data_IF_224347696694
#
_entry.id   IF_224347696694
#
_cell.length_a   1.000
_cell.length_b   1.000
_cell.length_c   1.000
_cell.angle_alpha   90.00
_cell.angle_beta   90.00
_cell.angle_gamma   90.00
#
_symmetry.space_group_name_H-M   'P 1'
#
loop_
_entity.id
_entity.type
_entity.pdbx_description
1 polymer ?
#
# COMPACT_ATOMS: atom_id res chain seq x y z
N UNK A 1 -13.79 71.00 21.14
CA UNK A 1 -13.45 70.50 22.28
C UNK A 1 -12.43 69.82 21.96
N UNK A 2 -10.74 69.93 22.24
CA UNK A 2 -9.83 69.83 21.54
C UNK A 2 -8.84 68.49 21.80
N UNK A 3 -8.10 68.06 20.84
CA UNK A 3 -7.34 67.16 20.98
C UNK A 3 -5.78 67.29 21.76
N UNK A 4 -4.64 66.12 21.80
CA UNK A 4 -3.48 66.20 22.23
C UNK A 4 -2.93 66.28 23.79
N UNK A 5 -1.77 66.00 23.85
CA UNK A 5 -0.83 65.47 23.29
C UNK A 5 0.23 64.31 24.09
N UNK A 6 1.36 63.60 23.60
CA UNK A 6 2.45 62.74 24.14
C UNK A 6 3.40 64.07 25.27
N UNK A 7 3.93 63.50 26.38
CA UNK A 7 5.32 63.75 26.20
C UNK A 7 5.85 62.79 27.12
N UNK A 8 7.11 62.07 26.85
CA UNK A 8 8.47 62.01 27.18
C UNK A 8 8.86 62.71 28.21
N UNK A 9 9.25 62.96 29.52
CA UNK A 9 10.38 62.99 30.10
C UNK A 9 10.57 62.73 31.36
N UNK A 10 10.30 61.76 31.76
CA UNK A 10 10.51 61.33 33.26
C UNK A 10 11.47 59.63 33.14
N UNK A 11 12.25 60.01 32.19
CA UNK A 11 13.60 59.21 32.42
C UNK A 11 14.10 59.69 33.81
N UNK A 12 14.57 58.64 34.37
CA UNK A 12 15.55 59.32 35.42
C UNK A 12 16.39 59.04 37.04
N UNK A 13 15.14 59.07 37.29
CA UNK A 13 15.21 58.92 38.92
C UNK A 13 14.43 57.84 39.99
N UNK A 14 13.98 56.49 39.29
CA UNK A 14 13.50 55.46 40.74
C UNK A 14 14.14 54.22 39.91
N UNK A 15 15.48 54.18 40.00
CA UNK A 15 16.23 52.91 39.37
C UNK A 15 17.57 52.68 40.19
N UNK A 16 17.65 53.67 41.47
CA UNK A 16 19.05 53.72 42.27
C UNK A 16 18.86 53.14 44.18
N UNK A 17 17.37 52.95 44.14
CA UNK A 17 17.55 52.83 45.67
C UNK A 17 17.15 51.38 46.18
N UNK A 18 16.70 50.25 45.06
CA UNK A 18 17.02 49.26 45.81
C UNK A 18 18.36 48.20 44.95
N UNK A 19 19.23 48.74 45.78
CA UNK A 19 20.73 47.85 45.04
C UNK A 19 21.46 48.31 47.02
N UNK A 20 21.30 47.61 47.80
CA UNK A 20 21.54 47.80 48.61
C UNK A 20 21.07 47.02 50.47
N UNK A 21 20.66 45.55 50.14
CA UNK A 21 20.60 44.75 50.78
C UNK A 21 20.92 43.08 49.78
N UNK A 22 21.48 42.30 50.20
CA UNK A 22 21.59 40.99 50.01
C UNK A 22 22.83 40.70 48.75
N UNK A 23 23.82 40.75 49.53
CA UNK A 23 25.11 40.35 49.35
C UNK A 23 25.69 38.65 49.78
N UNK A 24 26.39 37.63 48.74
CA UNK A 24 26.00 36.55 49.38
C UNK A 24 25.90 35.60 48.78
N UNK A 25 25.04 34.24 47.95
CA UNK A 25 26.60 33.66 47.86
C UNK A 25 26.46 33.12 46.50
N UNK A 26 26.93 32.78 45.36
CA UNK A 26 27.13 31.87 44.61
C UNK A 26 26.24 31.54 43.53
N UNK A 27 26.06 32.19 41.88
CA UNK A 27 26.76 31.62 40.99
C UNK A 27 26.29 30.19 39.98
N UNK A 28 26.40 30.22 38.86
CA UNK A 28 26.44 30.79 37.22
C UNK A 28 25.63 29.83 36.77
N UNK A 29 24.46 30.58 36.12
CA UNK A 29 23.99 29.44 34.60
C UNK A 29 24.81 30.31 33.52
N UNK A 30 24.85 29.59 32.38
CA UNK A 30 25.33 29.94 31.58
C UNK A 30 24.34 29.40 29.88
N UNK A 31 24.30 30.24 29.48
CA UNK A 31 23.65 29.99 27.69
C UNK A 31 24.92 30.76 27.17
N UNK A 32 24.81 30.07 25.85
CA UNK A 32 24.61 30.34 24.55
C UNK A 32 26.03 31.09 24.09
N UNK A 33 26.37 30.12 22.59
CA UNK A 33 26.89 30.52 21.16
C UNK A 33 28.27 30.06 21.04
N UNK A 34 29.15 29.96 19.42
CA UNK A 34 29.28 28.97 19.77
C UNK A 34 31.07 29.40 18.70
N UNK A 35 32.03 28.78 18.85
CA UNK A 35 32.89 29.13 18.37
C UNK A 35 33.72 27.48 17.25
N UNK A 36 33.55 27.78 16.14
CA UNK A 36 34.00 27.37 15.02
C UNK A 36 35.55 27.43 15.45
N UNK A 37 36.35 26.05 15.98
CA UNK A 37 37.72 25.87 15.76
C UNK A 37 38.34 24.83 14.60
N UNK A 38 39.02 26.10 14.00
CA UNK A 38 39.45 25.55 12.72
C UNK A 38 41.20 25.02 13.63
N UNK A 39 41.01 23.36 13.18
CA UNK A 39 42.14 22.87 13.25
C UNK A 39 43.07 22.51 12.58
N UNK A 40 44.50 22.42 12.01
CA UNK A 40 45.01 22.59 10.95
C UNK A 40 45.25 21.21 10.78
N UNK A 41 45.67 21.72 9.02
CA UNK A 41 46.28 20.58 8.05
C UNK A 41 47.26 19.55 8.82
N UNK A 42 46.72 18.32 9.11
CA UNK A 42 47.93 17.28 9.25
C UNK A 42 47.24 16.23 7.66
N UNK A 43 48.46 16.08 6.55
CA UNK A 43 48.52 15.26 5.79
C UNK A 43 48.21 13.87 6.17
N UNK A 44 47.17 13.03 6.31
CA UNK A 44 47.16 11.73 6.32
C UNK A 44 45.93 11.31 5.85
N UNK A 45 45.77 10.52 4.81
CA UNK A 45 44.75 10.14 3.90
C UNK A 45 44.13 9.31 4.83
N UNK A 46 42.74 9.10 5.58
CA UNK A 46 42.04 9.24 6.33
C UNK A 46 40.51 9.23 5.51
N UNK A 47 40.00 8.63 5.21
CA UNK A 47 39.19 8.15 3.90
C UNK A 47 37.51 8.67 4.74
N UNK A 48 36.99 9.63 4.78
CA UNK A 48 35.16 10.17 5.39
C UNK A 48 34.80 9.29 5.42
N UNK A 49 34.57 8.03 5.89
CA UNK A 49 33.56 7.03 6.04
C UNK A 49 32.25 8.03 6.18
N UNK A 50 31.38 8.49 5.67
CA UNK A 50 30.25 9.33 5.73
C UNK A 50 29.54 8.41 6.80
N UNK A 51 28.56 9.38 8.09
CA UNK A 51 28.21 8.76 9.11
C UNK A 51 26.94 7.95 8.62
N UNK A 52 26.84 6.61 8.39
CA UNK A 52 25.55 6.33 7.21
C UNK A 52 24.03 6.21 8.72
N UNK A 53 23.73 7.16 8.63
CA UNK A 53 22.30 7.48 10.02
C UNK A 53 21.89 6.02 10.14
N UNK A 54 22.00 5.40 11.10
CA UNK A 54 21.34 3.90 11.60
C UNK A 54 19.57 4.32 12.36
N UNK A 55 18.88 4.16 11.50
CA UNK A 55 17.80 4.40 11.97
C UNK A 55 17.38 2.89 12.20
N UNK A 56 17.69 2.25 12.75
CA UNK A 56 17.63 0.53 13.23
C UNK A 56 17.64 0.86 14.50
N UNK A 57 16.79 -0.11 15.24
CA UNK A 57 16.52 -0.53 16.54
C UNK A 57 17.02 -1.62 16.84
N UNK A 58 16.80 -1.82 18.22
CA UNK A 58 17.80 -3.05 18.99
C UNK A 58 16.43 -4.85 18.63
N UNK A 59 16.84 -5.68 18.56
CA UNK A 59 15.52 -6.78 18.63
C UNK A 59 15.22 -6.84 19.85
N UNK A 60 14.07 -6.92 20.16
CA UNK A 60 13.03 -7.52 21.08
C UNK A 60 13.71 -8.83 22.36
N UNK A 61 14.19 -8.23 23.39
CA UNK A 61 14.40 -9.52 23.91
C UNK A 61 13.63 -10.27 24.77
N UNK A 62 13.51 -11.52 24.99
CA UNK A 62 12.38 -13.04 25.38
C UNK A 62 12.72 -12.54 27.29
N UNK A 63 11.62 -13.13 27.58
CA UNK A 63 11.73 -12.40 29.43
C UNK A 63 12.90 -13.65 29.68
N UNK A 64 12.94 -14.96 28.99
CA UNK A 64 13.38 -16.46 29.75
C UNK A 64 14.81 -16.43 29.68
N UNK A 65 15.17 -15.77 29.25
CA UNK A 65 16.75 -15.95 29.03
C UNK A 65 17.90 -15.02 30.38
N UNK A 66 17.56 -16.10 31.14
CA UNK A 66 18.32 -15.66 32.53
C UNK A 66 20.22 -16.53 31.94
N UNK A 67 20.50 -15.89 31.53
CA UNK A 67 22.54 -15.92 31.57
C UNK A 67 23.44 -15.05 32.45
N UNK A 68 24.72 -15.31 32.34
CA UNK A 68 25.51 -14.33 33.12
C UNK A 68 25.59 -13.10 32.48
N UNK A 69 25.69 -12.45 33.14
CA UNK A 69 25.63 -10.70 32.88
C UNK A 69 27.16 -10.51 32.36
N UNK A 70 27.00 -10.11 31.27
CA UNK A 70 28.47 -9.83 30.30
C UNK A 70 28.08 -8.65 29.64
N UNK A 71 29.41 -7.46 30.54
CA UNK A 71 29.07 -6.15 29.32
C UNK A 71 30.17 -5.71 28.30
N UNK A 72 29.96 -6.75 27.30
CA UNK A 72 30.58 -6.49 26.30
C UNK A 72 30.87 -5.08 25.32
N UNK A 73 29.95 -4.22 25.78
CA UNK A 73 29.77 -2.93 25.09
C UNK A 73 29.15 -1.84 26.05
N UNK A 74 29.71 -0.39 26.24
CA UNK A 74 28.75 0.67 26.98
C UNK A 74 27.81 1.57 25.70
N UNK A 75 28.05 1.30 24.59
CA UNK A 75 27.52 2.03 23.65
C UNK A 75 27.28 1.51 22.21
N UNK A 76 26.75 2.03 20.75
CA UNK A 76 27.24 1.63 19.58
C UNK A 76 28.63 1.86 19.11
N UNK A 77 29.42 2.89 19.97
CA UNK A 77 30.41 2.86 19.20
C UNK A 77 31.82 2.18 19.79
N UNK A 78 31.33 1.11 20.45
CA UNK A 78 31.98 0.09 20.76
C UNK A 78 31.70 -0.99 19.81
N UNK A 79 30.66 -1.00 19.29
CA UNK A 79 30.64 -1.86 17.78
C UNK A 79 31.04 -1.48 16.83
N UNK A 80 31.83 -2.40 16.25
CA UNK A 80 32.28 -2.58 14.93
C UNK A 80 31.42 -2.35 14.15
N UNK A 81 31.63 -1.22 12.54
CA UNK A 81 31.01 -1.21 11.42
C UNK A 81 29.05 -0.90 11.88
N UNK A 82 28.68 -1.70 11.73
CA UNK A 82 26.91 -1.58 11.55
C UNK A 82 26.13 -2.18 12.69
N UNK A 83 26.77 -2.46 13.52
CA UNK A 83 26.73 -2.82 15.01
C UNK A 83 25.98 -2.44 16.21
N UNK A 84 25.07 -2.40 17.07
CA UNK A 84 24.57 -1.45 17.94
C UNK A 84 24.89 -2.22 19.46
N UNK A 85 25.14 -1.64 20.74
CA UNK A 85 25.18 -2.13 21.97
C UNK A 85 23.20 -2.31 22.36
N UNK A 86 23.30 -3.48 21.99
CA UNK A 86 21.91 -3.87 22.56
C UNK A 86 21.82 -4.66 24.02
N UNK A 87 20.97 -4.70 24.67
CA UNK A 87 20.46 -5.33 26.12
C UNK A 87 20.26 -6.60 25.30
N UNK A 88 20.43 -7.60 25.97
CA UNK A 88 20.34 -9.52 25.76
C UNK A 88 19.49 -9.46 27.22
N UNK A 89 19.06 -8.37 28.33
CA UNK A 89 17.95 -9.15 29.40
C UNK A 89 19.12 -9.37 30.38
N UNK A 90 19.89 -9.21 30.28
CA UNK A 90 21.32 -9.28 31.34
C UNK A 90 22.11 -8.13 31.61
N UNK A 91 22.83 -8.23 30.08
CA UNK A 91 24.04 -7.59 29.92
C UNK A 91 23.71 -6.75 28.37
N UNK A 92 24.98 -6.30 27.88
CA UNK A 92 24.43 -5.40 26.88
C UNK A 92 25.69 -6.07 26.15
N UNK A 93 25.63 -6.15 24.62
CA UNK A 93 26.09 -7.20 23.48
C UNK A 93 25.80 -6.17 21.94
N UNK A 94 27.28 -6.13 21.09
CA UNK A 94 26.90 -5.97 19.94
C UNK A 94 26.01 -7.05 19.50
N UNK A 95 24.94 -6.81 18.61
CA UNK A 95 24.28 -7.31 17.56
C UNK A 95 24.10 -6.12 16.47
N UNK A 96 23.44 -7.02 15.64
CA UNK A 96 23.28 -6.75 14.26
C UNK A 96 21.57 -5.97 14.50
N UNK A 97 21.49 -4.53 14.40
CA UNK A 97 20.04 -3.99 13.77
C UNK A 97 19.02 -4.99 13.46
N UNK A 98 18.14 -5.07 13.71
CA UNK A 98 16.80 -5.22 12.73
C UNK A 98 17.01 -4.72 12.10
N UNK A 99 17.00 -4.58 10.75
CA UNK A 99 15.87 -4.17 9.46
C UNK A 99 14.65 -4.55 9.77
N UNK A 100 13.84 -3.42 9.67
CA UNK A 100 12.59 -3.41 9.65
C UNK A 100 11.99 -4.15 8.60
N UNK A 101 11.62 -5.12 8.03
CA UNK A 101 10.90 -6.10 7.70
C UNK A 101 9.60 -6.67 8.67
N UNK A 102 9.27 -5.14 9.75
CA UNK A 102 8.41 -5.37 10.02
C UNK A 102 6.67 -4.77 9.47
N UNK A 103 5.72 -5.86 8.92
CA UNK A 103 4.69 -5.89 8.99
C UNK A 103 3.53 -4.97 9.73
N UNK A 104 2.69 -4.50 8.61
CA UNK A 104 2.01 -2.99 9.12
C UNK A 104 0.97 -3.59 10.38
N UNK A 105 1.18 -3.15 11.64
CA UNK A 105 0.51 -3.67 12.87
C UNK A 105 -0.68 -3.48 12.88
N UNK A 106 -1.17 -2.32 11.63
CA UNK A 106 -2.43 -1.85 11.51
C UNK A 106 -2.53 -0.91 10.27
N UNK A 107 -3.51 -0.83 9.60
CA UNK A 107 -3.99 -0.23 8.40
C UNK A 107 -4.82 0.66 8.97
N UNK A 108 -4.68 1.94 8.17
CA UNK A 108 -5.36 3.26 8.30
C UNK A 108 -7.12 2.25 7.57
N UNK A 109 -8.39 3.04 7.42
CA UNK A 109 -9.39 2.80 6.35
C UNK A 109 -9.62 3.76 5.32
N UNK A 110 -8.79 4.44 5.32
CA UNK A 110 -9.14 4.93 4.25
C UNK A 110 -8.90 4.22 2.64
N UNK A 111 -9.58 4.43 2.20
CA UNK A 111 -10.06 3.79 0.36
C UNK A 111 -9.65 4.29 -0.76
N UNK A 112 -8.10 3.56 -0.76
CA UNK A 112 -7.50 4.44 -2.05
C UNK A 112 -6.75 3.22 -2.53
N UNK A 113 -8.20 2.35 -3.47
CA UNK A 113 -7.73 0.66 -4.09
C UNK A 113 -6.58 0.55 -4.62
N UNK A 114 -5.90 -0.40 -4.37
CA UNK A 114 -5.25 -1.02 -5.53
C UNK A 114 -5.36 -2.86 -6.08
N UNK A 115 -5.80 -2.80 -7.06
CA UNK A 115 -5.58 -4.30 -7.73
C UNK A 115 -4.22 -5.08 -7.68
N UNK A 116 -4.00 -6.57 -7.07
CA UNK A 116 -2.88 -6.87 -6.87
C UNK A 116 -2.76 -8.43 -8.13
N UNK A 117 -1.45 -8.61 -7.99
CA UNK A 117 -1.66 -9.42 -9.08
C UNK A 117 -2.13 -10.37 -9.07
N UNK A 118 -2.73 -10.73 -7.88
CA UNK A 118 -3.47 -12.26 -7.53
C UNK A 118 -4.98 -11.83 -7.85
N UNK A 119 -5.43 -10.74 -8.61
CA UNK A 119 -6.78 -9.94 -8.77
C UNK A 119 -7.06 -9.84 -7.77
N UNK A 120 -6.79 -9.59 -6.69
CA UNK A 120 -7.79 -8.83 -5.62
C UNK A 120 -7.69 -7.72 -5.11
N UNK A 121 -8.64 -7.34 -5.52
CA UNK A 121 -8.75 -5.56 -4.70
C UNK A 121 -7.94 -5.37 -3.11
N UNK A 122 -7.57 -4.79 -2.72
CA UNK A 122 -6.93 -4.15 -1.58
C UNK A 122 -7.42 -2.61 -1.43
N UNK A 123 -8.12 -2.61 -0.47
CA UNK A 123 -8.21 -1.51 0.71
C UNK A 123 -7.64 -0.32 0.19
N UNK A 124 -6.43 -0.28 0.29
CA UNK A 124 -4.95 0.76 -0.03
C UNK A 124 -4.05 -0.29 -0.09
N UNK A 125 -2.84 0.63 -0.14
CA UNK A 125 -1.47 -0.35 -0.40
C UNK A 125 -0.99 -0.54 1.14
N UNK A 126 -1.40 -0.06 2.18
CA UNK A 126 -1.16 -0.74 3.44
C UNK A 126 -1.62 -2.01 3.41
N UNK A 127 -3.04 -2.16 2.89
CA UNK A 127 -3.15 -3.16 3.04
C UNK A 127 -2.93 -4.74 2.28
N UNK A 128 -2.25 -4.47 1.25
CA UNK A 128 -1.50 -4.87 0.37
C UNK A 128 0.22 -5.30 1.04
N UNK A 129 0.46 -4.77 1.44
CA UNK A 129 1.84 -4.64 2.33
C UNK A 129 1.33 -5.50 3.63
N UNK A 130 0.71 -5.80 4.35
CA UNK A 130 0.20 -6.41 5.53
C UNK A 130 0.05 -7.64 4.53
N UNK A 131 -0.73 -7.96 3.93
CA UNK A 131 -1.04 -9.31 3.11
C UNK A 131 0.42 -10.03 2.37
N UNK A 132 1.33 -9.71 2.11
CA UNK A 132 2.42 -9.84 1.82
C UNK A 132 3.48 -10.41 2.75
N UNK A 133 3.53 -9.42 3.43
CA UNK A 133 4.16 -9.50 5.15
C UNK A 133 3.60 -11.04 5.84
N UNK A 134 2.44 -10.76 6.63
CA UNK A 134 1.60 -11.83 7.07
C UNK A 134 1.56 -12.88 6.47
N UNK A 135 1.32 -13.29 5.54
CA UNK A 135 0.61 -14.01 4.84
C UNK A 135 1.85 -14.99 3.45
N UNK A 136 3.04 -14.79 3.82
CA UNK A 136 4.30 -14.62 2.87
C UNK A 136 4.09 -14.47 1.58
N UNK A 137 3.63 -13.92 0.65
CA UNK A 137 2.77 -13.58 -0.46
C UNK A 137 3.31 -12.41 -1.11
N UNK A 138 4.89 -12.27 -0.69
CA UNK A 138 5.97 -11.23 -1.60
C UNK A 138 5.49 -11.54 -3.41
N UNK A 139 5.07 -12.33 -3.75
CA UNK A 139 4.51 -12.20 -5.38
C UNK A 139 3.68 -11.35 -5.23
N UNK A 140 2.35 -11.23 -4.78
CA UNK A 140 1.87 -10.39 -4.99
C UNK A 140 2.08 -9.13 -5.49
N UNK A 141 2.08 -8.56 -6.45
CA UNK A 141 2.42 -7.03 -6.76
C UNK A 141 1.30 -6.22 -7.03
N UNK A 142 1.87 -4.89 -6.98
CA UNK A 142 0.43 -4.48 -7.09
C UNK A 142 0.37 -4.47 -8.97
N UNK A 143 -0.69 -4.62 -9.60
CA UNK A 143 -1.14 -4.83 -10.97
C UNK A 143 -1.39 -2.90 -11.44
N UNK A 144 -2.19 -2.52 -11.15
CA UNK A 144 -2.18 -1.49 -11.15
C UNK A 144 -3.34 -0.18 -9.81
N UNK A 145 -3.03 1.34 -10.08
CA UNK A 145 -4.09 1.71 -9.04
C UNK A 145 -5.69 1.22 -9.44
N UNK A 146 -6.49 1.56 -8.34
CA UNK A 146 -7.76 0.95 -8.59
C UNK A 146 -8.20 -0.10 -7.96
N UNK A 147 -9.74 -0.75 -8.08
CA UNK A 147 -9.80 -1.58 -7.69
C UNK A 147 -9.71 -2.63 -8.87
N UNK A 148 -9.21 -3.95 -8.56
CA UNK A 148 -9.51 -5.36 -9.68
C UNK A 148 -10.77 -4.82 -10.67
N UNK A 149 -10.51 -5.16 -12.00
CA UNK A 149 -11.64 -5.01 -12.68
C UNK A 149 -12.95 -6.54 -12.06
N UNK A 150 -13.49 -5.92 -11.25
CA UNK A 150 -14.47 -7.67 -10.56
C UNK A 150 -14.67 -8.28 -11.53
N UNK A 151 -14.08 -9.28 -11.44
CA UNK A 151 -14.52 -11.03 -12.07
C UNK A 151 -16.25 -10.64 -11.67
N UNK A 152 -16.82 -9.94 -12.56
CA UNK A 152 -18.48 -10.22 -11.85
C UNK A 152 -17.94 -11.38 -13.07
N UNK A 153 -18.95 -12.02 -12.51
CA UNK A 153 -19.14 -13.71 -13.29
C UNK A 153 -19.66 -13.48 -14.57
N UNK A 154 -19.23 -12.96 -15.48
CA UNK A 154 -19.43 -12.31 -16.77
C UNK A 154 -19.63 -13.83 -17.55
N UNK A 155 -21.06 -13.69 -17.69
CA UNK A 155 -21.63 -15.13 -18.43
C UNK A 155 -21.15 -15.57 -19.56
N UNK A 156 -21.24 -16.60 -20.06
CA UNK A 156 -20.68 -17.04 -20.52
C UNK A 156 -21.10 -16.26 -22.35
N UNK A 157 -22.73 -16.00 -22.42
CA UNK A 157 -22.91 -15.00 -23.53
C UNK A 157 -22.52 -13.27 -23.47
N UNK A 158 -22.39 -12.96 -22.16
CA UNK A 158 -21.71 -12.04 -21.99
C UNK A 158 -20.09 -11.41 -22.29
N UNK A 159 -19.61 -12.40 -22.30
CA UNK A 159 -18.31 -12.50 -22.29
C UNK A 159 -18.01 -12.88 -23.53
N UNK A 160 -18.49 -13.89 -24.71
CA UNK A 160 -18.74 -13.76 -25.96
C UNK A 160 -19.13 -12.42 -26.95
N UNK A 161 -20.18 -11.77 -26.20
CA UNK A 161 -20.67 -10.31 -26.79
C UNK A 161 -19.30 -9.36 -26.59
N UNK A 162 -19.12 -8.81 -25.46
CA UNK A 162 -17.24 -8.20 -25.02
C UNK A 162 -16.39 -8.76 -26.02
N UNK A 163 -16.10 -10.02 -26.09
CA UNK A 163 -14.97 -10.59 -27.12
C UNK A 163 -15.47 -10.33 -28.40
N UNK A 164 -16.99 -9.98 -29.16
CA UNK A 164 -17.21 -9.87 -30.37
C UNK A 164 -16.86 -7.94 -30.25
N UNK A 165 -17.56 -7.54 -29.36
CA UNK A 165 -17.32 -6.16 -29.12
C UNK A 165 -15.79 -5.68 -29.28
N UNK A 166 -14.82 -6.25 -29.20
CA UNK A 166 -13.95 -5.58 -28.61
C UNK A 166 -13.11 -5.06 -30.26
N UNK A 167 -12.36 -3.78 -30.42
CA UNK A 167 -11.73 -3.16 -31.56
C UNK A 167 -10.84 -3.60 -32.18
N UNK A 168 -10.13 -4.78 -32.03
CA UNK A 168 -8.81 -5.35 -32.34
C UNK A 168 -9.01 -6.92 -33.28
N UNK A 169 -10.67 -6.74 -33.42
CA UNK A 169 -10.95 -7.77 -34.81
C UNK A 169 -11.38 -7.16 -36.08
N UNK A 170 -10.92 -7.84 -36.89
CA UNK A 170 -11.42 -6.94 -38.53
C UNK A 170 -12.60 -8.50 -38.81
N UNK A 171 -13.49 -7.96 -38.61
CA UNK A 171 -15.01 -8.82 -38.20
C UNK A 171 -15.70 -9.43 -39.78
N UNK A 172 -15.21 -10.31 -40.08
CA UNK A 172 -15.79 -11.23 -41.19
C UNK A 172 -17.41 -10.92 -41.58
N UNK A 173 -17.69 -10.61 -42.89
CA UNK A 173 -19.10 -10.46 -43.18
C UNK A 173 -19.83 -11.89 -43.04
N UNK A 174 -21.06 -11.74 -42.02
CA UNK A 174 -21.50 -13.33 -41.81
C UNK A 174 -21.81 -13.25 -40.11
N UNK A 175 -20.83 -12.74 -39.15
CA UNK A 175 -20.66 -12.39 -38.48
C UNK A 175 -21.17 -11.30 -37.11
N UNK A 176 -22.21 -11.89 -36.28
CA UNK A 176 -23.07 -10.94 -35.72
C UNK A 176 -22.80 -11.12 -34.16
N UNK A 177 -23.30 -10.79 -33.06
CA UNK A 177 -23.16 -10.66 -31.72
C UNK A 177 -23.91 -11.13 -31.45
N UNK A 178 -23.80 -12.08 -30.05
CA UNK A 178 -24.60 -12.86 -29.66
C UNK A 178 -25.41 -12.32 -28.71
N UNK A 179 -26.63 -12.59 -29.15
CA UNK A 179 -28.28 -12.37 -28.04
C UNK A 179 -27.85 -12.93 -26.76
N UNK A 180 -27.77 -12.06 -25.65
CA UNK A 180 -28.49 -12.42 -24.42
C UNK A 180 -29.14 -11.95 -23.45
N UNK A 181 -29.52 -12.83 -22.58
CA UNK A 181 -31.07 -12.52 -21.85
C UNK A 181 -30.37 -11.51 -20.94
N UNK A 182 -31.26 -11.60 -20.02
CA UNK A 182 -31.33 -10.22 -18.59
C UNK A 182 -30.15 -10.75 -17.41
N UNK A 183 -29.97 -11.89 -17.72
CA UNK A 183 -29.23 -12.85 -16.66
C UNK A 183 -27.76 -12.91 -17.20
N UNK A 184 -27.42 -12.31 -18.84
CA UNK A 184 -26.25 -12.58 -19.24
C UNK A 184 -25.91 -14.26 -20.06
N UNK A 185 -27.12 -14.81 -20.08
CA UNK A 185 -27.07 -15.94 -20.61
C UNK A 185 -27.36 -16.42 -22.21
N UNK A 186 -26.94 -17.03 -23.18
CA UNK A 186 -27.82 -17.65 -24.12
C UNK A 186 -29.17 -17.20 -24.04
N UNK A 187 -29.42 -16.58 -24.98
CA UNK A 187 -31.31 -16.59 -25.51
C UNK A 187 -30.91 -18.01 -26.22
N UNK A 188 -32.25 -18.89 -25.60
CA UNK A 188 -32.76 -20.37 -26.57
C UNK A 188 -32.30 -19.70 -28.25
N UNK A 189 -32.63 -19.17 -28.80
CA UNK A 189 -32.75 -18.89 -30.12
C UNK A 189 -31.91 -18.05 -30.17
N UNK A 190 -30.77 -17.92 -31.54
CA UNK A 190 -29.77 -17.06 -32.09
C UNK A 190 -30.09 -16.55 -33.33
N UNK A 191 -30.33 -15.28 -34.09
CA UNK A 191 -30.38 -15.25 -35.31
C UNK A 191 -28.86 -13.88 -35.55
N UNK A 192 -28.69 -14.72 -36.64
CA UNK A 192 -27.46 -13.83 -37.76
C UNK A 192 -28.32 -12.60 -38.09
N UNK A 193 -27.59 -11.40 -38.42
CA UNK A 193 -28.31 -10.38 -38.70
C UNK A 193 -27.33 -10.08 -39.97
N UNK A 194 -26.85 -10.95 -40.82
CA UNK A 194 -26.28 -10.77 -42.09
C UNK A 194 -27.15 -11.72 -42.89
N UNK A 195 -27.39 -12.51 -42.32
CA UNK A 195 -28.12 -14.01 -43.50
C UNK A 195 -29.55 -14.24 -43.10
N UNK A 196 -29.79 -13.41 -41.59
CA UNK A 196 -31.32 -13.91 -41.37
C UNK A 196 -31.86 -15.21 -41.10
N UNK A 197 -30.85 -16.03 -40.66
CA UNK A 197 -31.18 -17.49 -40.60
C UNK A 197 -31.07 -17.59 -38.60
N UNK A 198 -31.91 -18.14 -38.09
CA UNK A 198 -31.93 -18.22 -36.49
C UNK A 198 -31.57 -20.14 -36.44
N UNK A 199 -30.67 -20.09 -35.46
CA UNK A 199 -31.20 -21.41 -34.63
C UNK A 199 -30.89 -21.25 -33.29
N UNK A 200 -31.04 -23.16 -32.73
CA UNK A 200 -31.36 -22.58 -31.18
C UNK A 200 -29.69 -23.11 -30.32
N UNK A 201 -29.41 -22.75 -29.24
CA UNK A 201 -28.34 -22.92 -28.62
C UNK A 201 -28.94 -23.47 -26.77
N UNK A 202 -28.30 -23.65 -26.18
CA UNK A 202 -28.28 -24.45 -24.74
C UNK A 202 -27.89 -22.56 -24.08
N UNK A 203 -28.06 -23.10 -22.69
CA UNK A 203 -28.10 -21.56 -21.94
C UNK A 203 -25.91 -21.02 -21.65
N UNK A 204 -25.14 -21.80 -22.25
CA UNK A 204 -23.92 -22.17 -22.20
C UNK A 204 -23.48 -22.00 -23.35
N UNK A 205 -24.41 -21.96 -24.60
CA UNK A 205 -24.08 -21.59 -25.98
C UNK A 205 -23.29 -22.59 -26.78
N UNK A 206 -24.13 -23.49 -26.74
CA UNK A 206 -23.81 -25.01 -27.61
C UNK A 206 -25.10 -25.17 -28.54
N UNK A 207 -24.40 -24.88 -29.96
CA UNK A 207 -25.63 -25.13 -30.89
C UNK A 207 -26.48 -26.30 -30.84
N UNK A 208 -28.06 -26.62 -30.85
CA UNK A 208 -28.79 -27.86 -30.76
C UNK A 208 -28.72 -27.97 -32.27
N UNK A 209 -28.50 -29.13 -32.64
CA UNK A 209 -28.83 -29.79 -34.06
C UNK A 209 -30.23 -29.94 -34.01
N UNK A 210 -31.26 -28.87 -34.67
CA UNK A 210 -32.34 -29.13 -35.13
C UNK A 210 -33.18 -29.49 -36.49
N UNK A 211 -32.85 -31.06 -36.83
CA UNK A 211 -32.83 -31.35 -37.72
C UNK A 211 -34.67 -30.52 -38.75
N UNK A 212 -34.28 -29.25 -39.31
CA UNK A 212 -34.80 -28.94 -40.76
C UNK A 212 -35.82 -28.65 -39.58
N UNK A 213 -36.19 -27.78 -38.48
CA UNK A 213 -36.92 -27.61 -38.27
C UNK A 213 -37.24 -25.80 -38.18
N UNK A 214 -38.31 -25.45 -38.71
CA UNK A 214 -38.39 -24.00 -38.46
C UNK A 214 -38.88 -23.37 -37.04
N UNK A 215 -37.38 -22.55 -36.96
CA UNK A 215 -37.40 -21.78 -35.41
C UNK A 215 -38.19 -20.45 -36.01
N UNK A 216 -39.10 -20.19 -35.14
CA UNK A 216 -39.87 -19.00 -34.92
C UNK A 216 -39.95 -18.39 -33.82
N UNK A 217 -39.42 -18.89 -32.26
CA UNK A 217 -39.12 -18.33 -31.44
C UNK A 217 -37.89 -18.65 -30.31
N UNK A 218 -38.37 -18.23 -29.44
CA UNK A 218 -37.56 -18.74 -28.08
C UNK A 218 -38.15 -19.99 -27.77
N UNK A 219 -39.16 -20.04 -27.49
CA UNK A 219 -40.28 -21.05 -27.22
C UNK A 219 -39.87 -22.72 -28.00
N UNK A 220 -39.90 -22.41 -29.36
CA UNK A 220 -39.76 -23.10 -30.05
C UNK A 220 -38.19 -24.14 -29.58
N UNK A 221 -37.01 -23.05 -29.43
CA UNK A 221 -35.91 -24.10 -29.12
C UNK A 221 -36.25 -24.29 -27.40
N UNK A 222 -36.84 -23.95 -26.49
CA UNK A 222 -37.13 -24.29 -25.35
C UNK A 222 -37.66 -25.60 -25.34
N UNK A 223 -38.45 -26.00 -25.87
CA UNK A 223 -39.29 -27.29 -26.08
C UNK A 223 -38.29 -28.64 -26.17
N UNK A 224 -36.83 -28.07 -26.90
CA UNK A 224 -35.74 -29.12 -27.30
C UNK A 224 -34.71 -29.88 -26.14
N UNK A 225 -35.09 -28.47 -25.07
CA UNK A 225 -34.36 -28.26 -23.93
C UNK A 225 -34.71 -28.75 -23.02
N UNK A 226 -36.06 -29.43 -23.01
CA UNK A 226 -37.02 -30.46 -22.14
C UNK A 226 -37.38 -31.81 -22.28
N UNK A 227 -36.34 -32.51 -23.63
CA UNK A 227 -36.07 -33.71 -24.10
C UNK A 227 -35.60 -34.17 -23.05
N UNK A 228 -35.48 -35.97 -22.98
CA UNK A 228 -35.02 -36.20 -22.33
C UNK A 228 -33.22 -36.41 -22.40
N UNK A 229 -32.81 -36.03 -23.98
CA UNK A 229 -31.14 -36.48 -24.71
C UNK A 229 -30.55 -34.95 -24.28
N UNK A 230 -31.08 -34.19 -23.49
CA UNK A 230 -29.89 -32.83 -23.54
C UNK A 230 -30.04 -32.48 -22.03
N UNK A 231 -29.93 -33.44 -21.16
CA UNK A 231 -30.22 -33.17 -19.81
C UNK A 231 -28.35 -33.98 -19.15
#
# INVERSE_FOLDING_TARGET
MPDLPNMKRFCVLFATIVMVVMVEVGAKRKHFHPDHKYDQESQGEHTVVRRENKEKACPPVSPDMAGICLEDCSGDSDCKGTFKCCSNGCGKQCMKPVEEEQCPIACNKMYDPVCGTDGVTYGNECSLKYIKCTRNQDFIKTKFEGECPQHRRVRPCETAREKYLMPSKMRMVGQTAPQCDEKGFYKPMQCSSSTGSCWCVTRDGEVLDTEGILINSDEDCLAFLMEPYYR
#
